data_IF_864758315149
#
_entry.id   IF_864758315149
#
_cell.length_a   1.000
_cell.length_b   1.000
_cell.length_c   1.000
_cell.angle_alpha   90.00
_cell.angle_beta   90.00
_cell.angle_gamma   90.00
#
_symmetry.space_group_name_H-M   'P 1'
#
loop_
_entity.id
_entity.type
_entity.pdbx_description
1 polymer ?
#
# COMPACT_ATOMS: atom_id res chain seq x y z
N UNK A 1 -20.26 -15.41 -26.43
CA UNK A 1 -19.85 -14.82 -26.95
C UNK A 1 -18.36 -14.47 -25.68
N UNK A 2 -17.58 -15.17 -25.68
CA UNK A 2 -16.20 -15.03 -24.81
C UNK A 2 -15.26 -15.39 -25.46
N UNK A 3 -14.82 -14.65 -26.13
CA UNK A 3 -13.02 -14.42 -26.60
C UNK A 3 -12.83 -13.05 -26.41
N UNK A 4 -11.92 -13.36 -25.65
CA UNK A 4 -10.16 -12.24 -25.40
C UNK A 4 -9.66 -12.55 -24.74
N UNK A 5 -9.13 -14.07 -24.90
CA UNK A 5 -7.74 -14.09 -23.67
C UNK A 5 -6.48 -13.91 -25.02
N UNK A 6 -5.46 -13.36 -25.03
CA UNK A 6 -4.01 -13.19 -25.23
C UNK A 6 -4.45 -11.55 -26.14
N UNK A 7 -3.83 -10.70 -25.87
CA UNK A 7 -3.00 -9.40 -26.37
C UNK A 7 -2.50 -8.30 -25.79
N UNK A 8 -2.37 -8.13 -24.92
CA UNK A 8 -1.76 -7.28 -24.01
C UNK A 8 -0.67 -7.88 -23.12
N UNK A 9 0.33 -8.06 -23.69
CA UNK A 9 2.07 -7.97 -22.79
C UNK A 9 2.46 -6.97 -22.07
N UNK A 10 3.43 -6.55 -21.29
CA UNK A 10 2.85 -7.38 -20.13
C UNK A 10 2.65 -5.80 -18.82
N UNK A 11 1.75 -5.40 -19.29
CA UNK A 11 1.68 -4.42 -18.57
C UNK A 11 1.12 -5.14 -16.62
N UNK A 12 0.14 -6.10 -17.11
CA UNK A 12 -0.21 -7.11 -15.73
C UNK A 12 0.90 -6.49 -14.68
N UNK A 13 2.09 -7.38 -15.11
CA UNK A 13 3.33 -8.52 -14.18
C UNK A 13 3.79 -6.90 -13.38
N UNK A 14 4.20 -5.82 -13.89
CA UNK A 14 4.62 -4.45 -13.29
C UNK A 14 2.99 -4.16 -12.27
N UNK A 15 2.14 -4.09 -12.92
CA UNK A 15 0.96 -3.54 -12.02
C UNK A 15 0.60 -5.07 -10.83
N UNK A 16 0.77 -5.75 -11.06
CA UNK A 16 0.16 -7.00 -10.52
C UNK A 16 1.68 -6.92 -8.99
N UNK A 17 3.08 -6.31 -9.76
CA UNK A 17 4.18 -6.43 -8.67
C UNK A 17 3.84 -5.47 -7.65
N UNK A 18 3.47 -4.12 -8.11
CA UNK A 18 3.52 -2.89 -7.25
C UNK A 18 2.10 -3.35 -6.04
N UNK A 19 1.02 -3.72 -7.10
CA UNK A 19 -0.33 -4.34 -5.90
C UNK A 19 0.35 -4.95 -4.94
N UNK A 20 1.12 -5.92 -5.56
CA UNK A 20 1.88 -7.03 -3.88
C UNK A 20 2.65 -6.06 -3.33
N UNK A 21 2.86 -5.47 -3.91
CA UNK A 21 4.23 -4.45 -2.92
C UNK A 21 3.57 -3.76 -2.16
N UNK A 22 2.05 -3.30 -2.25
CA UNK A 22 1.36 -2.41 -1.33
C UNK A 22 0.60 -3.13 -0.60
N UNK A 23 0.25 -4.36 -1.11
CA UNK A 23 -0.53 -5.26 0.14
C UNK A 23 0.48 -5.52 1.10
N UNK A 24 1.49 -6.03 0.53
CA UNK A 24 2.62 -6.38 1.56
C UNK A 24 2.93 -4.95 2.46
N UNK A 25 2.89 -4.40 2.15
CA UNK A 25 3.45 -2.84 2.71
C UNK A 25 2.39 -3.30 4.47
N UNK A 26 0.97 -2.61 3.42
CA UNK A 26 -0.01 -2.46 4.11
C UNK A 26 -0.03 -3.60 5.05
N UNK A 27 0.10 -5.04 5.31
CA UNK A 27 0.38 -6.04 6.18
C UNK A 27 1.24 -5.89 7.02
N UNK A 28 2.54 -5.66 6.54
CA UNK A 28 3.92 -5.04 7.42
C UNK A 28 3.46 -3.88 8.40
N UNK A 29 2.58 -2.97 7.69
CA UNK A 29 1.89 -1.54 8.48
C UNK A 29 0.76 -2.16 9.86
N UNK A 30 0.30 -3.75 9.94
CA UNK A 30 -0.49 -4.36 10.39
C UNK A 30 -1.91 -3.64 9.67
N UNK A 31 -2.26 -3.00 8.70
CA UNK A 31 -3.30 -2.39 8.19
C UNK A 31 -3.74 -3.24 7.56
N UNK A 32 -5.24 -3.88 7.97
CA UNK A 32 -5.61 -4.84 7.44
C UNK A 32 -6.07 -4.25 5.99
N UNK A 33 -5.88 -3.85 5.74
CA UNK A 33 -5.95 -3.03 3.86
C UNK A 33 -6.04 -3.77 2.89
N UNK A 34 -6.29 -4.18 1.53
CA UNK A 34 -6.08 -5.02 1.05
C UNK A 34 -6.58 -3.75 -0.63
N UNK A 35 -5.88 -3.18 -1.52
CA UNK A 35 -6.34 -2.90 -2.41
C UNK A 35 -6.44 -3.85 -3.75
N UNK A 36 -7.67 -4.24 -4.41
CA UNK A 36 -7.88 -5.13 -5.39
C UNK A 36 -7.89 -4.67 -6.79
N UNK A 37 -7.56 -4.91 -7.53
CA UNK A 37 -7.32 -4.58 -9.21
C UNK A 37 -8.09 -3.47 -9.47
N UNK A 38 -9.05 -3.93 -9.08
CA UNK A 38 -10.34 -2.46 -9.55
C UNK A 38 -10.05 -1.31 -8.64
N UNK A 39 -9.87 -1.48 -7.52
CA UNK A 39 -9.51 -0.44 -6.67
C UNK A 39 -8.42 0.42 -7.28
N UNK A 40 -7.24 -0.34 -7.49
CA UNK A 40 -6.03 -0.28 -7.81
C UNK A 40 -6.14 0.63 -9.24
N UNK A 41 -6.61 0.04 -10.29
CA UNK A 41 -6.81 0.44 -11.69
C UNK A 41 -7.94 2.19 -11.38
N UNK A 42 -8.67 1.80 -10.64
CA UNK A 42 -9.44 2.92 -10.52
C UNK A 42 -8.54 4.83 -9.73
N UNK A 43 -7.53 3.91 -8.72
CA UNK A 43 -6.40 4.66 -8.49
C UNK A 43 -5.83 5.39 -9.27
N UNK A 44 -5.01 4.26 -10.16
CA UNK A 44 -3.85 4.61 -11.12
C UNK A 44 -4.40 5.73 -12.02
N UNK A 45 -5.35 6.19 -12.13
CA UNK A 45 -6.13 7.88 -12.95
C UNK A 45 -5.03 9.04 -12.06
N UNK A 46 -4.83 8.78 -11.13
CA UNK A 46 -4.20 10.06 -10.64
C UNK A 46 -2.50 9.64 -10.37
N UNK A 47 -1.79 10.54 -10.54
CA UNK A 47 -0.50 10.41 -11.50
C UNK A 47 0.60 10.45 -10.20
N UNK A 48 -0.46 11.26 -9.27
CA UNK A 48 0.37 11.17 -7.33
C UNK A 48 0.15 9.80 -6.63
N UNK A 49 1.17 9.08 -6.58
CA UNK A 49 0.41 7.88 -5.20
C UNK A 49 0.62 8.21 -4.10
N UNK A 50 0.92 9.26 -3.89
CA UNK A 50 0.56 9.74 -2.17
C UNK A 50 -0.83 10.63 -2.36
N UNK A 51 -1.71 11.17 -3.87
CA UNK A 51 -2.90 11.16 -4.00
C UNK A 51 -4.07 10.34 -3.77
N UNK A 52 -3.72 8.62 -4.48
CA UNK A 52 -4.31 7.54 -4.34
C UNK A 52 -4.64 7.10 -2.71
N UNK A 53 -3.05 7.23 -1.74
CA UNK A 53 -3.17 6.69 -0.52
C UNK A 53 -4.15 7.68 0.12
N UNK A 54 -3.81 8.84 -0.05
CA UNK A 54 -4.57 10.09 0.65
C UNK A 54 -6.17 9.82 0.58
N UNK A 55 -7.02 9.91 -0.84
CA UNK A 55 -8.05 9.55 -1.39
C UNK A 55 -8.64 8.24 -0.72
N UNK A 56 -8.08 7.42 -0.83
CA UNK A 56 -8.04 5.59 -0.36
C UNK A 56 -8.78 6.06 1.66
N UNK A 57 -7.79 6.66 1.91
CA UNK A 57 -7.81 7.26 3.50
C UNK A 57 -9.17 7.64 3.59
N UNK A 58 -9.22 8.92 2.86
CA UNK A 58 -10.42 9.80 3.15
C UNK A 58 -12.15 8.88 2.71
N UNK A 59 -11.90 8.38 2.35
CA UNK A 59 -13.24 7.25 1.55
C UNK A 59 -13.46 6.34 2.72
N UNK A 60 -12.16 5.30 2.95
CA UNK A 60 -12.43 4.47 4.03
C UNK A 60 -11.93 4.56 5.49
N UNK A 61 -11.24 5.34 5.55
CA UNK A 61 -10.59 5.14 6.65
C UNK A 61 -10.16 6.82 7.17
N UNK A 62 -11.12 7.39 7.42
CA UNK A 62 -11.16 8.93 7.60
C UNK A 62 -11.06 8.58 9.10
N UNK A 63 -11.33 7.74 10.31
CA UNK A 63 -11.19 7.95 11.52
C UNK A 63 -9.57 7.87 11.58
N UNK A 64 -8.74 6.90 10.92
CA UNK A 64 -7.65 6.99 11.39
C UNK A 64 -6.60 8.10 10.71
N UNK A 65 -6.93 8.95 9.98
CA UNK A 65 -6.68 10.07 9.63
C UNK A 65 -6.51 11.18 10.59
N UNK A 66 -7.76 10.95 12.13
CA UNK A 66 -8.63 11.59 13.00
C UNK A 66 -6.62 11.16 14.25
N UNK A 67 -6.48 10.37 13.80
CA UNK A 67 -5.26 9.92 14.82
C UNK A 67 -4.14 10.14 14.50
N UNK A 68 -3.46 9.81 13.04
CA UNK A 68 -2.19 10.30 12.83
C UNK A 68 -2.77 11.07 10.93
N UNK A 69 -1.71 11.69 11.02
CA UNK A 69 -1.24 12.34 9.96
C UNK A 69 -1.09 12.48 8.27
N UNK A 70 -2.22 12.30 7.61
CA UNK A 70 -2.26 12.11 5.91
C UNK A 70 -0.59 11.58 5.59
N UNK A 71 0.30 12.34 5.78
CA UNK A 71 1.24 12.71 4.89
C UNK A 71 2.33 11.94 5.72
N UNK A 72 2.56 11.63 7.35
CA UNK A 72 3.49 10.50 7.95
C UNK A 72 2.91 9.09 7.61
N UNK A 73 1.62 8.96 7.49
CA UNK A 73 0.84 7.45 6.97
C UNK A 73 1.73 7.45 5.50
N UNK A 74 1.23 8.08 4.45
CA UNK A 74 1.94 8.38 2.89
C UNK A 74 3.02 7.66 2.90
N UNK A 75 3.93 8.69 3.68
CA UNK A 75 5.22 8.33 4.00
C UNK A 75 6.07 6.85 4.58
N UNK A 76 4.91 6.22 5.35
CA UNK A 76 5.21 5.25 5.88
C UNK A 76 4.82 4.22 5.05
N UNK A 77 4.21 4.01 4.12
CA UNK A 77 3.39 3.56 3.15
C UNK A 77 4.27 3.28 2.21
N UNK A 78 4.72 4.41 1.30
CA UNK A 78 5.92 4.70 0.21
C UNK A 78 6.93 4.26 0.73
N UNK A 79 7.45 4.32 1.49
CA UNK A 79 8.36 3.79 2.19
C UNK A 79 8.77 1.98 2.45
N UNK A 80 7.76 1.84 2.86
CA UNK A 80 7.69 0.30 2.98
C UNK A 80 7.38 -0.57 1.95
N UNK A 81 6.41 0.20 0.65
CA UNK A 81 6.31 -0.42 -0.64
C UNK A 81 7.49 -0.38 -0.99
N UNK A 82 8.31 0.47 -0.85
CA UNK A 82 9.86 0.85 -1.84
C UNK A 82 10.82 -0.25 -1.35
N UNK A 83 10.66 -0.52 -0.14
CA UNK A 83 11.59 -1.65 0.37
C UNK A 83 10.75 -3.37 0.08
N UNK A 84 9.73 -3.14 0.40
CA UNK A 84 8.97 -4.54 -0.55
C UNK A 84 9.20 -4.62 -2.13
N UNK A 85 9.33 -3.58 -2.65
CA UNK A 85 9.09 -3.40 -4.35
C UNK A 85 11.17 -3.77 -4.86
N UNK A 86 11.62 -3.46 -3.56
CA UNK A 86 13.74 -3.56 -4.37
C UNK A 86 13.43 -5.12 -3.68
N UNK A 87 12.94 -5.67 -2.59
CA UNK A 87 12.42 -7.36 -2.23
C UNK A 87 12.63 -8.30 -3.22
N UNK A 88 11.11 -7.47 -3.81
CA UNK A 88 10.33 -8.45 -4.91
C UNK A 88 11.53 -8.41 -6.35
N UNK A 89 12.11 -6.97 -6.80
CA UNK A 89 12.72 -7.28 -7.72
C UNK A 89 14.41 -7.64 -7.15
N UNK A 90 14.75 -7.45 -6.25
CA UNK A 90 16.29 -8.88 -6.34
C UNK A 90 16.04 -9.96 -5.64
N UNK A 91 14.93 -10.72 -5.92
CA UNK A 91 14.63 -11.92 -5.88
C UNK A 91 14.47 -12.51 -4.26
N UNK A 92 14.91 -11.74 -2.91
CA UNK A 92 15.26 -12.09 -1.62
C UNK A 92 13.98 -11.84 -0.48
N UNK A 93 13.16 -12.26 -0.04
CA UNK A 93 12.44 -12.01 1.04
C UNK A 93 13.44 -12.17 2.03
N UNK A 94 13.49 -11.23 2.80
CA UNK A 94 13.75 -10.62 3.74
C UNK A 94 13.08 -9.98 4.62
N UNK A 95 12.73 -10.48 5.44
CA UNK A 95 11.81 -10.39 6.55
C UNK A 95 11.46 -8.50 6.79
N UNK A 96 10.33 -8.02 6.30
CA UNK A 96 10.21 -6.63 6.63
C UNK A 96 9.99 -6.54 8.33
N UNK A 97 11.03 -5.45 8.36
CA UNK A 97 10.90 -5.12 10.04
C UNK A 97 9.68 -4.99 10.44
N UNK A 98 8.92 -5.44 11.48
CA UNK A 98 7.73 -5.34 11.80
C UNK A 98 7.29 -4.04 12.69
N UNK A 99 7.23 -3.35 12.18
CA UNK A 99 6.43 -1.90 12.67
C UNK A 99 5.31 -2.24 13.57
N UNK A 100 5.74 -1.92 14.80
CA UNK A 100 4.71 -2.10 15.86
C UNK A 100 3.88 -1.20 16.26
N UNK A 101 3.02 -0.49 15.01
CA UNK A 101 2.26 0.53 14.92
C UNK A 101 1.44 0.34 16.37
N UNK A 102 0.71 -0.39 16.98
CA UNK A 102 0.38 -0.89 18.40
C UNK A 102 1.32 -0.48 19.54
N UNK A 103 2.39 -0.46 18.86
CA UNK A 103 3.93 0.08 20.45
C UNK A 103 3.26 1.79 19.99
N UNK A 104 3.46 2.21 18.56
CA UNK A 104 3.35 3.87 18.83
C UNK A 104 2.52 4.19 19.22
N UNK A 105 1.28 3.64 19.32
CA UNK A 105 0.14 4.30 19.87
C UNK A 105 -0.32 4.01 21.79
N UNK A 106 1.02 3.93 22.30
CA UNK A 106 1.21 3.61 24.19
C UNK A 106 1.96 4.87 24.05
N UNK A 107 2.56 5.62 23.56
CA UNK A 107 3.52 6.71 23.38
C UNK A 107 3.23 8.12 23.71
N UNK A 108 1.66 8.13 23.98
CA UNK A 108 0.86 9.22 23.51
C UNK A 108 -0.18 9.45 25.08
N UNK A 109 -0.06 8.31 25.87
CA UNK A 109 -0.83 8.50 27.07
C UNK A 109 -0.08 8.19 28.46
N UNK A 110 0.47 8.82 28.75
CA UNK A 110 0.93 8.90 30.29
C UNK A 110 2.69 9.87 30.25
N UNK A 111 1.91 10.90 30.62
CA UNK A 111 2.45 11.68 31.99
C UNK A 111 1.93 13.53 32.11
#
# INVERSE_FOLDING_TARGET
>A
MINSVLEQCPIGAAVECHLAAYNAAFYELGLSWHWDDETFHSLQRMECERDRIKKYMETHQSHLLKAYDADFLINAIQTTKARCYETMTNGGAKKASTVNWAEFQRAEVGV
#
